data_IF_759862865477
#
_entry.id   IF_759862865477
#
_cell.length_a   1.000
_cell.length_b   1.000
_cell.length_c   1.000
_cell.angle_alpha   90.00
_cell.angle_beta   90.00
_cell.angle_gamma   90.00
#
_symmetry.space_group_name_H-M   'P 1'
#
loop_
_entity.id
_entity.type
_entity.pdbx_description
1 polymer ?
#
# COMPACT_ATOMS: atom_id res chain seq x y z
N UNK A 1 -19.87 -4.93 29.00
CA UNK A 1 -20.05 -4.57 27.63
C UNK A 1 -18.12 -4.60 27.61
N UNK A 2 -18.10 -5.71 26.20
CA UNK A 2 -16.97 -5.95 25.25
C UNK A 2 -16.93 -5.38 23.85
N UNK A 3 -16.30 -4.49 23.23
CA UNK A 3 -16.36 -4.28 22.09
C UNK A 3 -15.14 -4.33 21.33
N UNK A 4 -15.19 -5.27 19.82
CA UNK A 4 -14.41 -5.81 19.33
C UNK A 4 -15.05 -5.53 17.53
N UNK A 5 -15.46 -4.36 17.23
CA UNK A 5 -15.75 -3.83 15.76
C UNK A 5 -14.86 -4.35 14.95
N UNK A 6 -13.17 -4.37 15.31
CA UNK A 6 -12.38 -4.17 14.09
C UNK A 6 -11.86 -3.13 13.51
N UNK A 7 -11.96 -3.16 11.80
CA UNK A 7 -11.10 -2.39 11.87
C UNK A 7 -12.27 -2.24 10.27
N UNK A 8 -11.97 -0.78 9.70
CA UNK A 8 -13.20 -0.68 8.38
C UNK A 8 -12.14 -0.29 7.31
N UNK A 9 -12.57 -0.52 6.26
CA UNK A 9 -11.67 -0.57 5.04
C UNK A 9 -12.50 1.08 4.08
N UNK A 10 -11.10 1.62 4.26
CA UNK A 10 -12.14 3.22 3.33
C UNK A 10 -11.42 3.01 2.09
N UNK A 11 -11.47 2.22 1.15
CA UNK A 11 -10.99 2.24 -0.10
C UNK A 11 -11.40 3.86 -1.28
N UNK A 12 -12.95 4.03 -0.60
CA UNK A 12 -13.14 5.54 -1.09
C UNK A 12 -12.29 6.65 -0.61
N UNK A 13 -11.45 6.36 -0.21
CA UNK A 13 -10.73 8.31 -0.08
C UNK A 13 -9.30 8.56 -1.02
N UNK A 14 -9.01 7.13 -1.64
CA UNK A 14 -8.19 7.01 -2.64
C UNK A 14 -9.17 7.50 -3.75
N UNK A 15 -8.87 8.93 -4.76
CA UNK A 15 -9.21 8.93 -5.69
C UNK A 15 -9.39 7.66 -7.03
N UNK A 16 -10.16 7.18 -7.86
CA UNK A 16 -10.23 6.00 -8.20
C UNK A 16 -10.15 4.60 -7.78
N UNK A 17 -10.38 4.93 -6.39
CA UNK A 17 -10.89 3.48 -5.71
C UNK A 17 -12.43 3.47 -5.12
N UNK A 18 -13.25 2.68 -5.16
CA UNK A 18 -12.50 1.14 -5.29
C UNK A 18 -13.27 0.69 -6.93
N UNK A 19 -13.17 1.35 -7.95
CA UNK A 19 -13.86 0.77 -8.71
C UNK A 19 -12.63 0.34 -9.72
N UNK A 20 -11.19 0.84 -9.16
CA UNK A 20 -10.20 0.44 -9.87
C UNK A 20 -9.76 -0.82 -9.55
N UNK A 21 -9.99 -1.09 -8.36
CA UNK A 21 -10.04 -2.91 -7.48
C UNK A 21 -10.54 -3.80 -8.85
N UNK A 22 -11.62 -3.49 -9.63
CA UNK A 22 -12.05 -4.34 -10.86
C UNK A 22 -10.91 -4.46 -12.19
N UNK A 23 -10.07 -3.31 -12.23
CA UNK A 23 -9.53 -3.07 -13.50
C UNK A 23 -8.00 -3.83 -13.53
N UNK A 24 -7.76 -4.42 -14.73
CA UNK A 24 -6.19 -4.84 -14.53
C UNK A 24 -5.00 -4.41 -13.50
N UNK A 25 -4.35 -5.25 -13.40
CA UNK A 25 -3.24 -4.47 -12.40
C UNK A 25 -3.64 -3.49 -11.08
N UNK A 26 -4.72 -2.96 -10.84
CA UNK A 26 -4.74 -2.73 -9.51
C UNK A 26 -5.65 -3.74 -8.55
N UNK A 27 -4.69 -3.75 -7.12
CA UNK A 27 -5.02 -4.72 -6.47
C UNK A 27 -5.10 -4.78 -4.39
N UNK A 28 -5.84 -5.39 -4.26
CA UNK A 28 -5.70 -5.50 -2.45
C UNK A 28 -5.57 -6.62 -1.67
N UNK A 29 -4.84 -7.18 -0.88
CA UNK A 29 -5.29 -8.01 0.18
C UNK A 29 -5.71 -7.77 0.95
N UNK A 30 -6.04 -6.74 1.45
CA UNK A 30 -6.84 -6.20 2.34
C UNK A 30 -8.52 -6.50 2.25
N UNK A 31 -8.93 -6.71 1.20
CA UNK A 31 -10.29 -6.80 0.27
C UNK A 31 -10.40 -8.31 0.53
N UNK A 32 -11.71 -8.91 1.12
CA UNK A 32 -11.90 -10.27 0.87
C UNK A 32 -12.11 -11.26 -0.81
N UNK A 33 -12.82 -9.81 -1.55
CA UNK A 33 -13.17 -10.00 -2.87
C UNK A 33 -11.99 -10.09 -3.69
N UNK A 34 -10.55 -9.44 -3.42
CA UNK A 34 -9.56 -8.82 -4.43
C UNK A 34 -8.91 -9.60 -3.83
N UNK A 35 -8.19 -9.93 -2.76
CA UNK A 35 -7.05 -10.95 -2.23
C UNK A 35 -6.58 -11.70 -3.46
N UNK A 36 -7.45 -12.47 -4.15
CA UNK A 36 -7.48 -13.63 -5.24
C UNK A 36 -6.77 -13.04 -6.08
N UNK A 37 -6.67 -11.81 -6.95
CA UNK A 37 -6.24 -10.90 -7.81
C UNK A 37 -5.02 -10.81 -7.73
N UNK A 38 -3.89 -10.90 -6.64
CA UNK A 38 -2.73 -10.32 -6.25
C UNK A 38 -1.96 -11.34 -6.81
N UNK A 39 -2.26 -12.80 -6.71
CA UNK A 39 -1.45 -13.87 -7.01
C UNK A 39 -1.41 -14.12 -8.47
N UNK A 40 -2.49 -13.23 -9.54
CA UNK A 40 -2.71 -13.88 -10.41
C UNK A 40 -1.99 -12.62 -11.18
N UNK A 41 -1.83 -11.49 -11.18
CA UNK A 41 -1.69 -10.50 -11.75
C UNK A 41 0.61 -10.69 -11.33
N UNK A 42 0.91 -10.93 -10.08
CA UNK A 42 2.42 -11.05 -10.27
C UNK A 42 2.34 -12.14 -10.39
N UNK A 43 2.12 -13.14 -10.57
CA UNK A 43 1.95 -14.09 -12.17
C UNK A 43 1.83 -14.27 -13.77
N UNK A 44 1.50 -12.77 -13.43
CA UNK A 44 1.06 -12.86 -15.53
C UNK A 44 2.75 -11.15 -15.93
N UNK A 45 2.98 -10.80 -14.55
CA UNK A 45 3.74 -9.02 -14.88
C UNK A 45 5.19 -9.81 -15.63
N UNK A 46 5.55 -9.11 -16.23
CA UNK A 46 6.80 -8.88 -17.37
C UNK A 46 8.03 -8.20 -17.50
N UNK A 47 7.43 -7.28 -17.10
CA UNK A 47 8.15 -5.61 -17.18
C UNK A 47 8.03 -4.48 -16.36
N UNK A 48 8.41 -3.79 -16.08
CA UNK A 48 7.83 -2.32 -15.39
C UNK A 48 7.93 -2.21 -14.07
N UNK A 49 6.77 -1.11 -13.47
CA UNK A 49 6.52 -0.74 -12.05
C UNK A 49 5.43 -1.65 -11.10
N UNK A 50 6.19 -2.57 -10.15
CA UNK A 50 5.59 -3.21 -9.34
C UNK A 50 5.46 -2.39 -7.95
N UNK A 51 4.31 -1.15 -7.65
CA UNK A 51 4.28 -0.49 -6.66
C UNK A 51 3.39 -1.15 -5.78
N UNK A 52 3.83 -1.27 -4.22
CA UNK A 52 3.66 -1.54 -3.26
C UNK A 52 3.50 -0.21 -2.22
N UNK A 53 2.43 -0.17 -1.04
CA UNK A 53 2.22 0.98 -0.65
C UNK A 53 1.80 1.08 0.99
N UNK A 54 1.82 1.94 1.93
CA UNK A 54 1.56 1.59 2.96
C UNK A 54 1.19 3.49 3.49
N UNK A 55 0.06 3.31 4.11
CA UNK A 55 -0.79 4.54 3.96
C UNK A 55 -0.56 5.28 5.83
N UNK A 56 -1.14 6.81 4.87
CA UNK A 56 -1.08 7.80 6.19
C UNK A 56 -2.30 7.00 6.91
N UNK A 57 -2.26 6.34 7.97
CA UNK A 57 -3.36 6.11 8.96
C UNK A 57 -3.05 4.65 9.58
N UNK A 58 -3.90 4.25 10.61
CA UNK A 58 -3.32 3.14 11.31
C UNK A 58 -4.15 1.74 10.72
N UNK A 59 -2.91 0.73 10.50
CA UNK A 59 -3.16 -0.73 9.63
C UNK A 59 -3.72 -1.75 10.44
N UNK A 60 -4.23 -2.23 10.10
CA UNK A 60 -4.30 -3.80 10.76
C UNK A 60 -3.36 -4.81 10.46
N UNK A 61 -2.19 -5.52 10.46
CA UNK A 61 -1.09 -5.41 10.06
C UNK A 61 0.20 -5.14 9.71
N UNK A 62 0.86 -3.85 10.34
CA UNK A 62 1.64 -3.35 9.21
C UNK A 62 2.53 -3.74 8.60
N UNK A 63 3.12 -4.47 8.89
CA UNK A 63 4.09 -5.64 7.90
C UNK A 63 3.71 -6.91 6.21
N UNK A 64 2.03 -6.73 6.40
CA UNK A 64 1.46 -7.09 5.35
C UNK A 64 1.93 -6.33 4.10
N UNK A 65 2.09 -5.37 3.64
CA UNK A 65 2.32 -4.90 2.32
C UNK A 65 3.82 -4.84 2.13
N UNK A 66 4.46 -4.86 3.27
CA UNK A 66 5.97 -5.56 3.27
C UNK A 66 5.95 -7.05 2.81
N UNK A 67 5.03 -7.79 3.44
CA UNK A 67 5.23 -9.93 2.92
C UNK A 67 4.69 -9.86 1.53
N UNK A 68 3.57 -8.72 0.85
CA UNK A 68 3.29 -8.80 -0.42
C UNK A 68 4.65 -8.80 -1.25
N UNK A 69 5.13 -7.37 -0.43
CA UNK A 69 6.39 -7.00 -1.84
C UNK A 69 7.57 -8.03 -1.76
N UNK A 70 8.18 -8.98 -0.71
CA UNK A 70 8.73 -9.68 -0.86
C UNK A 70 8.58 -10.79 -1.48
N UNK A 71 7.34 -11.42 -1.22
CA UNK A 71 6.55 -11.97 -1.80
C UNK A 71 6.28 -12.04 -3.11
N UNK A 72 5.87 -11.07 -3.99
CA UNK A 72 5.99 -10.84 -5.22
C UNK A 72 7.08 -10.25 -5.97
N UNK A 73 8.34 -9.96 -5.36
CA UNK A 73 9.35 -10.60 -6.24
C UNK A 73 10.22 -11.29 -6.68
N UNK A 74 9.83 -12.55 -5.26
CA UNK A 74 10.34 -13.74 -5.64
C UNK A 74 9.48 -14.49 -6.93
N UNK A 75 8.03 -14.42 -7.25
CA UNK A 75 7.51 -15.12 -8.13
C UNK A 75 7.79 -14.20 -9.17
N UNK A 76 8.24 -12.86 -9.26
CA UNK A 76 8.88 -12.68 -10.65
C UNK A 76 9.83 -12.56 -11.04
N UNK A 77 11.11 -12.97 -9.89
CA UNK A 77 12.44 -13.63 -10.09
C UNK A 77 12.57 -15.06 -10.36
N UNK A 78 11.76 -15.80 -9.89
CA UNK A 78 11.39 -16.84 -10.00
C UNK A 78 11.26 -17.28 -11.79
N UNK A 79 10.48 -16.60 -12.04
CA UNK A 79 9.91 -16.51 -13.31
C UNK A 79 10.82 -15.92 -14.53
N UNK A 80 12.05 -15.48 -14.09
CA UNK A 80 12.88 -14.95 -14.64
C UNK A 80 12.55 -13.16 -15.40
N UNK A 81 11.84 -12.56 -14.95
CA UNK A 81 11.21 -11.18 -14.79
C UNK A 81 11.95 -9.90 -14.22
N UNK A 82 12.76 -10.56 -13.23
CA UNK A 82 13.27 -9.45 -12.03
C UNK A 82 14.42 -8.47 -12.61
N UNK A 83 14.74 -8.83 -13.50
CA UNK A 83 15.58 -7.67 -14.40
C UNK A 83 15.04 -6.35 -15.32
N UNK A 84 13.46 -7.17 -15.93
CA UNK A 84 12.75 -6.08 -16.66
C UNK A 84 11.65 -5.58 -15.57
N UNK A 85 11.58 -5.56 -14.10
CA UNK A 85 10.74 -4.82 -13.26
C UNK A 85 11.43 -4.27 -12.42
N UNK A 86 10.77 -3.05 -11.54
CA UNK A 86 11.35 -2.35 -10.43
C UNK A 86 10.29 -2.63 -9.61
N UNK A 87 10.66 -3.43 -8.67
CA UNK A 87 9.62 -3.11 -7.19
C UNK A 87 9.83 -2.09 -6.16
N UNK A 88 8.89 -0.83 -5.97
CA UNK A 88 9.06 0.41 -5.20
C UNK A 88 7.89 0.02 -3.97
N UNK A 89 8.31 0.24 -2.87
CA UNK A 89 7.76 0.27 -2.16
C UNK A 89 7.95 1.54 -1.18
N UNK A 90 6.15 2.61 -1.41
CA UNK A 90 6.07 3.99 -1.08
C UNK A 90 4.99 3.46 0.10
N UNK A 91 5.42 4.45 1.58
CA UNK A 91 5.22 4.24 2.98
C UNK A 91 4.91 5.73 2.75
N UNK A 92 3.93 5.75 3.94
CA UNK A 92 3.48 7.20 4.38
C UNK A 92 4.53 7.70 5.67
N UNK A 93 5.13 6.24 6.13
CA UNK A 93 6.03 6.29 7.47
C UNK A 93 7.44 6.97 7.39
N UNK A 94 7.58 7.71 8.16
CA UNK A 94 9.57 8.57 7.97
C UNK A 94 10.77 6.89 8.12
N UNK A 95 10.28 5.94 8.07
CA UNK A 95 11.09 4.83 8.19
C UNK A 95 10.69 3.37 7.76
N UNK A 96 11.24 2.05 6.78
CA UNK A 96 10.61 1.44 6.73
C UNK A 96 9.97 0.55 7.19
N UNK A 97 10.07 0.58 8.99
CA UNK A 97 9.10 -0.10 9.28
C UNK A 97 9.08 0.61 10.66
N UNK A 98 7.86 0.44 11.71
CA UNK A 98 7.72 1.34 12.78
C UNK A 98 8.28 0.61 14.08
N UNK A 99 8.74 -0.34 14.29
CA UNK A 99 9.65 -1.37 15.01
C UNK A 99 11.34 -1.32 14.96
N UNK A 100 11.97 -0.55 15.34
CA UNK A 100 12.93 -0.32 15.45
C UNK A 100 14.38 -1.23 15.35
N UNK A 101 13.68 -2.57 16.04
CA UNK A 101 14.37 -3.79 16.29
C UNK A 101 14.48 -4.84 14.79
N UNK A 102 13.30 -4.20 13.85
CA UNK A 102 13.31 -4.73 12.60
C UNK A 102 14.04 -4.26 11.45
N UNK A 103 14.44 -3.17 11.29
CA UNK A 103 14.84 -1.98 10.64
C UNK A 103 16.31 -2.65 9.82
N UNK A 104 16.86 -2.87 10.73
CA UNK A 104 18.25 -3.74 9.88
C UNK A 104 18.42 -4.61 9.39
N UNK A 105 17.35 -5.35 10.03
CA UNK A 105 17.70 -6.44 8.95
C UNK A 105 16.13 -6.57 7.72
N UNK A 106 15.60 -5.69 7.99
CA UNK A 106 14.50 -5.21 6.75
C UNK A 106 15.11 -4.37 5.84
N UNK A 107 15.85 -3.86 5.78
CA UNK A 107 16.68 -2.57 5.65
C UNK A 107 17.83 -3.44 4.21
N UNK A 108 18.38 -4.64 4.96
CA UNK A 108 19.39 -5.08 4.67
C UNK A 108 18.53 -5.58 3.44
N UNK A 109 17.43 -6.81 4.01
CA UNK A 109 16.48 -7.52 2.56
C UNK A 109 15.80 -6.54 1.90
N UNK A 110 15.33 -5.39 1.98
CA UNK A 110 15.41 -4.92 0.72
C UNK A 110 16.45 -3.90 -0.28
N UNK A 111 17.81 -4.15 0.47
CA UNK A 111 18.64 -4.25 -0.24
C UNK A 111 19.03 -4.85 -1.08
N UNK A 112 19.43 -5.98 -0.58
CA UNK A 112 19.60 -7.70 -1.00
C UNK A 112 18.41 -7.77 -2.67
N UNK A 113 17.41 -7.32 -2.55
CA UNK A 113 16.22 -7.48 -3.50
C UNK A 113 16.05 -6.49 -4.11
N UNK A 114 17.32 -5.58 -4.17
CA UNK A 114 17.28 -3.81 -4.87
C UNK A 114 16.05 -3.49 -5.06
N UNK A 115 15.25 -3.23 -3.73
CA UNK A 115 13.61 -2.55 -3.46
C UNK A 115 14.14 -1.21 -3.57
N UNK A 116 13.18 0.10 -4.49
CA UNK A 116 13.39 0.99 -3.82
C UNK A 116 12.43 1.44 -3.05
N UNK A 117 13.03 2.14 -1.64
CA UNK A 117 11.80 2.33 -0.58
C UNK A 117 11.68 4.32 -0.69
N UNK A 118 10.16 4.02 -0.71
CA UNK A 118 10.13 5.78 -0.58
C UNK A 118 9.37 6.07 0.65
N UNK A 119 10.46 6.56 1.38
CA UNK A 119 9.37 7.11 2.66
C UNK A 119 8.83 8.65 2.47
N UNK A 120 7.74 9.04 3.75
CA UNK A 120 6.90 9.90 3.22
C UNK A 120 5.95 9.89 2.22
N UNK A 121 5.51 8.95 1.34
CA UNK A 121 4.56 8.95 0.35
C UNK A 121 3.64 8.23 0.51
N UNK A 122 2.28 9.27 0.94
CA UNK A 122 0.76 8.26 1.09
C UNK A 122 0.32 8.57 -0.37
N UNK A 123 -0.32 7.39 -1.10
CA UNK A 123 -1.21 7.57 -2.14
C UNK A 123 -2.45 8.41 -1.95
N UNK A 124 -2.85 9.41 -2.79
CA UNK A 124 -4.35 9.96 -2.58
C UNK A 124 -5.12 9.54 -4.32
N UNK A 125 -4.81 8.83 -5.22
CA UNK A 125 -5.10 8.60 -6.55
C UNK A 125 -4.46 7.68 -7.53
N UNK A 126 -5.70 6.64 -8.25
CA UNK A 126 -4.97 5.48 -9.18
C UNK A 126 -5.78 5.82 -9.76
N UNK A 127 -5.03 6.14 -11.24
CA UNK A 127 -5.40 6.63 -12.54
C UNK A 127 -5.26 4.77 -12.97
N UNK A 128 -6.23 4.26 -13.42
CA UNK A 128 -6.08 2.97 -14.08
C UNK A 128 -6.35 3.08 -15.79
N UNK A 129 -6.26 4.05 -16.33
CA UNK A 129 -6.82 4.54 -17.31
C UNK A 129 -5.07 5.36 -18.09
N UNK A 130 -4.43 5.81 -17.36
CA UNK A 130 -3.00 6.50 -17.59
C UNK A 130 -1.98 5.31 -17.28
N UNK A 131 -2.54 4.49 -16.05
CA UNK A 131 -1.35 3.52 -15.21
C UNK A 131 -0.57 4.61 -14.57
N UNK A 132 -1.28 5.22 -13.63
CA UNK A 132 -0.41 6.29 -12.87
C UNK A 132 -0.75 6.26 -11.14
N UNK A 133 0.03 6.10 -10.76
CA UNK A 133 -0.01 6.11 -8.52
C UNK A 133 0.47 7.73 -8.37
N UNK A 134 -0.56 8.20 -8.04
CA UNK A 134 -0.02 9.41 -7.66
C UNK A 134 -0.13 9.77 -6.05
N UNK A 135 0.97 10.49 -5.43
CA UNK A 135 1.34 9.97 -4.14
C UNK A 135 1.41 11.38 -3.47
N UNK A 136 1.11 11.84 -2.30
CA UNK A 136 1.26 13.35 -1.45
C UNK A 136 2.35 12.70 -0.77
N UNK A 137 3.09 14.16 -0.77
CA UNK A 137 4.46 13.74 -0.05
C UNK A 137 4.04 14.56 1.74
N UNK A 138 5.01 13.72 2.48
CA UNK A 138 4.49 14.01 3.60
C UNK A 138 6.23 14.65 4.33
N UNK A 139 5.39 16.04 5.32
CA UNK A 139 6.29 16.20 6.12
C UNK A 139 6.84 15.65 7.24
N UNK A 140 7.80 16.45 8.16
CA UNK A 140 8.22 15.73 9.21
C UNK A 140 7.01 15.24 10.32
N UNK A 141 6.36 15.77 10.68
CA UNK A 141 4.74 15.89 10.97
C UNK A 141 3.50 14.59 10.34
N UNK A 142 4.32 14.17 9.40
CA UNK A 142 3.09 13.08 8.40
C UNK A 142 2.00 13.87 8.33
N UNK A 143 2.16 15.30 7.73
CA UNK A 143 1.18 15.84 7.04
C UNK A 143 1.80 16.21 5.62
N UNK A 144 0.32 16.29 5.14
CA UNK A 144 0.79 16.40 3.53
C UNK A 144 1.16 18.08 3.15
N UNK A 145 2.60 17.87 2.59
CA UNK A 145 3.32 19.36 2.51
C UNK A 145 2.70 19.94 0.97
N UNK A 146 2.21 19.77 0.34
CA UNK A 146 1.45 20.09 -0.84
C UNK A 146 2.25 20.01 -1.99
N UNK A 147 2.70 18.96 -1.99
CA UNK A 147 3.94 18.33 -3.32
C UNK A 147 3.27 16.98 -3.60
N UNK A 148 3.47 16.63 -4.16
CA UNK A 148 3.11 15.61 -5.05
C UNK A 148 4.17 14.53 -6.17
N UNK A 149 4.19 13.31 -6.05
CA UNK A 149 5.01 12.41 -6.61
C UNK A 149 4.30 11.66 -7.73
N UNK A 150 4.49 11.53 -8.98
CA UNK A 150 3.58 10.45 -9.69
C UNK A 150 4.60 9.38 -10.30
N UNK A 151 3.91 8.37 -9.97
CA UNK A 151 4.76 7.16 -10.28
C UNK A 151 3.67 6.33 -11.68
N UNK A 152 4.69 6.24 -12.71
CA UNK A 152 3.77 4.98 -13.82
C UNK A 152 3.95 4.11 -12.94
N UNK A 153 3.08 3.23 -13.30
CA UNK A 153 2.77 1.62 -12.80
C UNK A 153 2.33 0.34 -13.91
N UNK A 154 3.18 -0.61 -13.78
CA UNK A 154 2.95 -1.46 -14.48
C UNK A 154 1.86 -2.63 -13.75
N UNK A 155 1.52 -2.90 -12.84
CA UNK A 155 1.69 -3.77 -11.76
C UNK A 155 1.05 -2.94 -10.35
N UNK A 156 -0.53 -2.90 -10.05
CA UNK A 156 -0.59 -1.88 -8.87
C UNK A 156 -0.65 -2.89 -7.58
N UNK A 157 -0.08 -2.67 -6.66
CA UNK A 157 -0.48 -3.57 -5.49
C UNK A 157 -0.62 -2.62 -3.85
N UNK A 158 -1.80 -2.18 -3.89
CA UNK A 158 -2.43 -1.29 -3.20
C UNK A 158 -2.87 -1.64 -1.38
N UNK A 159 -2.34 -0.87 -0.26
CA UNK A 159 -2.69 -1.38 0.97
C UNK A 159 -3.22 -0.31 1.44
N UNK A 160 -4.05 -0.20 1.36
CA UNK A 160 -5.32 0.51 2.41
C UNK A 160 -4.88 1.77 2.86
N UNK A 161 -5.61 3.13 2.69
CA UNK A 161 -5.68 4.48 3.61
C UNK A 161 -6.56 3.82 4.37
N UNK A 162 -6.18 3.98 5.68
CA UNK A 162 -7.13 3.61 6.92
C UNK A 162 -7.27 5.27 7.72
N UNK A 163 -8.22 6.23 6.98
CA UNK A 163 -8.57 7.32 8.06
C UNK A 163 -9.36 6.74 8.73
N UNK A 164 -9.16 7.44 10.16
CA UNK A 164 -9.96 7.07 11.25
C UNK A 164 -11.41 7.98 10.80
N UNK A 165 -12.17 7.14 10.39
CA UNK A 165 -13.19 7.03 10.91
C UNK A 165 -14.15 5.74 11.56
N UNK A 166 -13.56 5.40 12.86
CA UNK A 166 -14.28 4.59 13.65
C UNK A 166 -15.69 4.67 12.88
N UNK A 167 -16.12 3.39 13.08
CA UNK A 167 -17.43 2.68 13.07
C UNK A 167 -18.11 2.83 14.01
N UNK A 168 -17.88 3.95 14.52
CA UNK A 168 -18.57 4.67 15.95
C UNK A 168 -19.21 5.84 15.27
N UNK A 169 -20.62 5.96 14.32
CA UNK A 169 -20.83 7.02 14.28
C UNK A 169 -22.40 6.92 15.21
N UNK A 170 -22.39 5.54 16.04
CA UNK A 170 -22.96 5.40 17.03
C UNK A 170 -22.24 5.98 18.55
N UNK A 171 -21.33 5.41 18.61
CA UNK A 171 -20.39 5.31 20.16
C UNK A 171 -20.07 6.92 20.22
N UNK A 172 -19.82 7.89 19.14
CA UNK A 172 -19.83 9.25 19.45
C UNK A 172 -20.58 10.17 19.97
N UNK A 173 -21.97 9.83 19.75
CA UNK A 173 -22.91 10.81 20.94
C UNK A 173 -23.39 9.80 22.02
N UNK A 174 -22.59 8.90 22.39
CA UNK A 174 -23.24 8.39 23.24
C UNK A 174 -22.81 8.37 24.96
N UNK A 175 -21.65 9.39 24.76
CA UNK A 175 -21.07 10.30 25.46
C UNK A 175 -21.80 12.06 26.31
N UNK A 176 -23.23 11.81 25.81
CA UNK A 176 -23.52 13.15 26.16
C UNK A 176 -24.77 12.96 26.02
N UNK A 177 -24.90 12.36 27.16
CA UNK A 177 -26.31 12.05 28.60
C UNK A 177 -25.88 11.67 29.84
#
# INVERSE_FOLDING_TARGET
MIIATGCQLRFDLIKGLPEGLDTPGVCSNYSPFHCTKTFKELSTVTSGNCVFTFPNAPIKCAGAPQKVLYYGEDIVKERGYRDKTNFIYATSLPKLFGVEAYLATLTQIAKEKNIDVRTRHNLIEVDTKNKIAKFELLDENCKPNGKFDEIPVSVDFFLEKLPFRTTTVYYRNSCST
#
